data_IF_941758243900
#
_entry.id   IF_941758243900
#
_cell.length_a   1.000
_cell.length_b   1.000
_cell.length_c   1.000
_cell.angle_alpha   90.00
_cell.angle_beta   90.00
_cell.angle_gamma   90.00
#
_symmetry.space_group_name_H-M   'P 1'
#
loop_
_entity.id
_entity.type
_entity.pdbx_description
1 polymer ?
#
# COMPACT_ATOMS: atom_id res chain seq x y z
N UNK A 1 -3.14 -2.41 -27.67
CA UNK A 1 -3.42 -4.23 -27.00
C UNK A 1 -4.33 -3.86 -25.93
N UNK A 2 -5.82 -3.21 -26.23
CA UNK A 2 -6.48 -2.87 -24.95
C UNK A 2 -6.67 -4.40 -24.05
N UNK A 3 -6.66 -4.24 -22.58
CA UNK A 3 -6.62 -5.61 -22.08
C UNK A 3 -8.31 -5.55 -22.12
N UNK A 4 -8.13 -6.70 -21.82
CA UNK A 4 -9.87 -7.50 -21.62
C UNK A 4 -10.94 -7.20 -20.73
N UNK A 5 -11.93 -6.45 -20.26
CA UNK A 5 -12.77 -5.98 -19.36
C UNK A 5 -12.79 -7.28 -18.38
N UNK A 6 -12.50 -6.78 -17.09
CA UNK A 6 -12.09 -7.75 -16.13
C UNK A 6 -14.04 -7.93 -15.61
N UNK A 7 -13.76 -9.57 -15.44
CA UNK A 7 -15.41 -9.90 -15.31
C UNK A 7 -15.87 -9.78 -14.05
N UNK A 8 -17.05 -9.76 -13.57
CA UNK A 8 -17.41 -9.78 -12.06
C UNK A 8 -16.94 -10.87 -11.02
N UNK A 9 -17.45 -11.98 -11.82
CA UNK A 9 -16.86 -13.40 -11.46
C UNK A 9 -14.95 -12.97 -10.75
N UNK A 10 -14.50 -12.43 -12.03
CA UNK A 10 -12.74 -12.13 -11.01
C UNK A 10 -12.72 -11.72 -10.18
N UNK A 11 -13.79 -10.17 -10.26
CA UNK A 11 -13.59 -8.86 -9.19
C UNK A 11 -13.94 -9.53 -7.80
N UNK A 12 -15.07 -10.47 -7.86
CA UNK A 12 -15.55 -11.22 -6.57
C UNK A 12 -14.91 -11.98 -6.04
N UNK A 13 -14.16 -12.96 -7.08
CA UNK A 13 -13.04 -14.10 -6.37
C UNK A 13 -11.65 -13.69 -6.07
N UNK A 14 -11.29 -12.39 -6.81
CA UNK A 14 -10.30 -11.48 -6.27
C UNK A 14 -10.33 -10.60 -5.04
N UNK A 15 -11.33 -9.60 -5.03
CA UNK A 15 -11.81 -9.38 -3.98
C UNK A 15 -11.97 -9.75 -2.44
N UNK A 16 -12.56 -11.53 -3.08
CA UNK A 16 -12.36 -12.59 -1.68
C UNK A 16 -10.83 -12.69 -1.39
N UNK A 17 -10.23 -12.89 -2.07
CA UNK A 17 -8.78 -13.43 -1.71
C UNK A 17 -8.23 -12.55 -0.98
N UNK A 18 -8.11 -10.84 -1.42
CA UNK A 18 -7.59 -9.88 -1.09
C UNK A 18 -8.12 -9.73 0.39
N UNK A 19 -9.05 -9.69 0.64
CA UNK A 19 -9.93 -9.36 2.00
C UNK A 19 -9.86 -10.13 2.85
N UNK A 20 -9.23 -11.62 2.14
CA UNK A 20 -8.95 -12.36 3.32
C UNK A 20 -7.45 -12.78 3.47
N UNK A 21 -6.69 -12.21 2.68
CA UNK A 21 -5.21 -12.07 2.70
C UNK A 21 -4.58 -11.24 3.21
N UNK A 22 -5.52 -9.84 2.80
CA UNK A 22 -4.51 -8.72 3.58
C UNK A 22 -3.55 -8.58 4.67
N UNK A 23 -4.77 -8.61 5.30
CA UNK A 23 -4.79 -8.97 7.34
C UNK A 23 -3.87 -10.09 7.77
N UNK A 24 -3.81 -11.12 7.20
CA UNK A 24 -3.05 -12.51 7.30
C UNK A 24 -1.94 -12.09 7.24
N UNK A 25 -0.81 -12.91 7.77
CA UNK A 25 0.52 -12.76 7.36
C UNK A 25 1.07 -13.51 6.44
N UNK A 26 0.51 -14.06 5.33
CA UNK A 26 0.76 -14.61 3.69
C UNK A 26 0.59 -13.59 2.56
N UNK A 27 0.74 -12.81 2.56
CA UNK A 27 0.78 -11.80 1.61
C UNK A 27 -0.15 -11.92 0.25
N UNK A 28 -0.95 -11.24 0.19
CA UNK A 28 -1.65 -10.49 -0.09
C UNK A 28 -1.91 -10.55 -2.25
N UNK A 29 -1.28 -9.55 -1.86
CA UNK A 29 -0.47 -9.59 -3.33
C UNK A 29 0.25 -10.99 -4.01
N UNK A 30 1.04 -11.82 -3.81
CA UNK A 30 1.29 -13.06 -3.73
C UNK A 30 0.03 -13.60 -4.72
N UNK A 31 -0.89 -14.11 -3.45
CA UNK A 31 -2.23 -14.61 -3.79
C UNK A 31 -3.04 -13.65 -4.99
N UNK A 32 -3.08 -12.86 -5.43
CA UNK A 32 -4.02 -11.97 -6.17
C UNK A 32 -3.04 -12.70 -7.69
N UNK A 33 -2.02 -12.68 -7.69
CA UNK A 33 -1.38 -13.13 -8.56
C UNK A 33 -1.08 -14.47 -8.85
N UNK A 34 -1.08 -15.41 -8.07
CA UNK A 34 -1.36 -16.79 -8.09
C UNK A 34 -2.71 -16.70 -8.21
N UNK A 35 -3.47 -16.54 -7.69
CA UNK A 35 -5.27 -16.54 -8.04
C UNK A 35 -5.42 -16.37 -9.57
N UNK A 36 -5.20 -15.18 -10.14
CA UNK A 36 -5.02 -14.79 -11.46
C UNK A 36 -4.48 -16.25 -12.11
N UNK A 37 -3.09 -16.51 -12.01
CA UNK A 37 -2.47 -17.90 -12.95
C UNK A 37 -3.40 -19.43 -12.99
N UNK A 38 -3.79 -19.49 -11.11
CA UNK A 38 -4.42 -20.89 -11.15
C UNK A 38 -5.74 -20.54 -12.25
N UNK A 39 -6.24 -19.63 -12.33
CA UNK A 39 -7.78 -19.66 -12.77
C UNK A 39 -7.21 -19.30 -14.40
N UNK A 40 -6.13 -19.29 -15.12
CA UNK A 40 -6.12 -18.55 -16.72
C UNK A 40 -6.38 -17.48 -16.69
N UNK A 41 -6.35 -16.09 -15.79
CA UNK A 41 -6.76 -15.27 -15.96
C UNK A 41 -5.63 -14.31 -16.09
N UNK A 42 -5.56 -13.04 -17.12
CA UNK A 42 -5.16 -11.69 -17.34
C UNK A 42 -4.79 -11.23 -15.82
N UNK A 43 -3.73 -10.90 -15.74
CA UNK A 43 -3.40 -9.83 -15.08
C UNK A 43 -4.07 -8.67 -14.89
N UNK A 44 -5.28 -8.50 -13.48
CA UNK A 44 -5.85 -7.08 -13.59
C UNK A 44 -5.24 -5.61 -13.43
N UNK A 45 -3.90 -5.70 -13.44
CA UNK A 45 -2.76 -4.37 -13.62
C UNK A 45 -3.36 -3.46 -11.97
N UNK A 46 -1.98 -2.52 -11.99
CA UNK A 46 -2.13 -1.93 -10.60
C UNK A 46 -3.10 -1.64 -10.28
N UNK A 47 -4.29 -0.45 -11.17
CA UNK A 47 -5.40 -0.02 -10.83
C UNK A 47 -6.53 -0.93 -9.76
N UNK A 48 -6.56 -2.05 -10.21
CA UNK A 48 -7.33 -3.39 -9.49
C UNK A 48 -6.59 -3.83 -8.34
N UNK A 49 -5.54 -3.56 -8.01
CA UNK A 49 -4.96 -4.16 -7.09
C UNK A 49 -5.00 -2.91 -6.08
N UNK A 50 -4.69 -1.44 -6.07
CA UNK A 50 -5.00 -0.24 -5.03
C UNK A 50 -6.79 -0.45 -4.76
N UNK A 51 -7.56 -0.70 -6.38
CA UNK A 51 -9.14 -0.90 -5.92
C UNK A 51 -9.46 -1.96 -4.71
N UNK A 52 -9.00 -3.01 -4.90
CA UNK A 52 -9.46 -3.94 -3.47
C UNK A 52 -8.17 -3.23 -2.17
N UNK A 53 -7.43 -3.13 -2.49
CA UNK A 53 -6.79 -2.49 -1.05
C UNK A 53 -7.36 -1.27 -0.22
N UNK A 54 -7.84 -0.51 -0.99
CA UNK A 54 -9.14 0.45 -0.40
C UNK A 54 -10.13 -0.49 0.13
N UNK A 55 -10.79 -1.49 -0.74
CA UNK A 55 -11.73 -1.86 -0.01
C UNK A 55 -11.52 -2.68 1.10
N UNK A 56 -10.14 -3.06 1.51
CA UNK A 56 -9.76 -3.56 3.00
C UNK A 56 -9.59 -2.64 3.79
N UNK A 57 -9.11 -1.79 2.98
CA UNK A 57 -8.98 -0.26 4.26
C UNK A 57 -10.16 0.17 4.54
N UNK A 58 -11.33 0.13 3.89
CA UNK A 58 -12.82 0.72 4.52
C UNK A 58 -13.16 -0.52 5.66
N UNK A 59 -12.98 -1.67 5.55
CA UNK A 59 -13.03 -2.30 6.25
C UNK A 59 -12.11 -2.49 7.73
N UNK A 60 -10.82 -2.01 7.64
CA UNK A 60 -10.53 -1.64 9.08
C UNK A 60 -10.58 -0.18 9.47
N UNK A 61 -11.32 0.79 8.92
CA UNK A 61 -11.80 1.96 8.96
C UNK A 61 -13.20 1.77 10.02
N UNK A 62 -14.29 0.71 9.60
CA UNK A 62 -15.38 0.35 10.42
C UNK A 62 -14.84 -0.29 11.28
N UNK A 63 -13.62 -1.21 11.18
CA UNK A 63 -13.62 -2.42 12.41
C UNK A 63 -12.97 -1.17 13.62
N UNK A 64 -12.01 -0.47 12.90
CA UNK A 64 -11.47 0.66 14.41
C UNK A 64 -11.70 1.52 14.78
N UNK A 65 -13.01 2.06 13.80
CA UNK A 65 -13.37 3.51 14.04
C UNK A 65 -13.73 3.92 15.38
N UNK A 66 -14.27 3.07 16.31
CA UNK A 66 -13.74 4.03 17.81
C UNK A 66 -13.37 4.41 18.34
N UNK A 67 -11.27 3.39 17.78
CA UNK A 67 -10.47 3.52 18.24
C UNK A 67 -10.03 4.60 17.14
N UNK A 68 -10.25 4.90 16.26
CA UNK A 68 -9.58 6.07 15.49
C UNK A 68 -10.31 7.49 15.70
N UNK A 69 -11.59 7.43 15.80
CA UNK A 69 -11.90 8.40 15.95
C UNK A 69 -11.89 8.73 17.93
N UNK A 70 -11.38 8.33 18.77
CA UNK A 70 -10.82 8.27 19.75
C UNK A 70 -9.44 8.79 20.27
N UNK A 71 -8.32 8.44 19.10
CA UNK A 71 -7.31 8.92 18.35
C UNK A 71 -7.15 10.43 18.26
N UNK A 72 -8.23 10.67 17.10
CA UNK A 72 -8.51 11.84 16.47
C UNK A 72 -9.24 12.68 17.42
N UNK A 73 -9.86 13.04 18.56
CA UNK A 73 -10.71 13.23 19.01
C UNK A 73 -9.63 13.82 20.18
N UNK A 74 -8.62 13.04 20.71
CA UNK A 74 -8.26 13.55 22.11
C UNK A 74 -7.08 15.02 21.65
N UNK A 75 -7.08 15.11 20.28
CA UNK A 75 -6.57 16.26 19.51
C UNK A 75 -6.74 17.85 19.87
N UNK A 76 -8.31 17.44 20.26
CA UNK A 76 -9.12 18.97 20.21
C UNK A 76 -9.99 19.15 21.65
N UNK A 77 -9.72 17.77 22.46
CA UNK A 77 -10.01 18.21 23.59
C UNK A 77 -8.72 17.92 24.79
N UNK A 78 -8.92 18.72 26.25
CA UNK A 78 -7.78 19.12 27.14
C UNK A 78 -7.71 17.09 27.14
N UNK A 79 -6.37 16.44 28.10
CA UNK A 79 -6.46 15.46 28.03
C UNK A 79 -7.16 14.94 29.60
N UNK A 80 -8.06 14.59 29.76
CA UNK A 80 -8.17 14.28 30.46
C UNK A 80 -8.28 13.22 31.46
N UNK A 81 -7.80 12.26 31.26
CA UNK A 81 -7.58 10.60 31.36
C UNK A 81 -6.09 10.08 30.86
N UNK A 82 -6.46 8.92 31.68
CA UNK A 82 -5.21 7.89 31.12
C UNK A 82 -5.52 7.24 29.88
N UNK A 83 -6.76 7.16 29.38
CA UNK A 83 -7.54 6.92 28.04
C UNK A 83 -6.75 7.95 26.68
N UNK A 84 -7.09 8.87 26.80
CA UNK A 84 -6.65 10.11 25.90
C UNK A 84 -5.00 9.75 25.87
N UNK A 85 -4.59 10.06 26.53
CA UNK A 85 -2.62 9.92 27.15
C UNK A 85 -2.32 8.35 26.21
N UNK A 86 -2.96 7.43 26.15
CA UNK A 86 -3.40 6.48 25.57
C UNK A 86 -3.41 6.41 23.81
N UNK A 87 -4.20 7.36 23.79
CA UNK A 87 -4.79 7.30 22.53
C UNK A 87 -3.36 8.23 21.60
N UNK A 88 -3.57 9.21 22.27
CA UNK A 88 -2.40 10.57 22.05
C UNK A 88 -0.89 9.73 21.82
N UNK A 89 -0.69 8.54 22.51
CA UNK A 89 0.63 8.51 22.18
C UNK A 89 0.35 7.53 21.09
N UNK A 90 -0.31 6.49 20.86
CA UNK A 90 -0.91 5.93 20.05
C UNK A 90 -0.70 6.52 18.66
N UNK A 91 -1.93 6.90 18.39
CA UNK A 91 -1.49 8.17 17.50
C UNK A 91 -0.42 8.34 16.90
N UNK A 92 0.76 8.94 18.08
CA UNK A 92 2.17 9.68 17.42
C UNK A 92 3.29 8.05 17.16
N UNK A 93 2.64 6.96 18.00
CA UNK A 93 3.06 5.92 16.96
C UNK A 93 3.39 5.85 15.91
N UNK A 94 1.75 5.64 15.69
CA UNK A 94 1.52 5.15 14.34
C UNK A 94 2.09 6.07 13.07
N UNK A 95 1.53 7.46 13.50
CA UNK A 95 2.56 8.23 12.48
C UNK A 95 3.92 8.26 12.61
N UNK A 96 5.20 8.16 13.47
CA UNK A 96 6.24 8.04 13.57
C UNK A 96 6.04 6.68 12.59
N UNK A 97 5.53 5.41 12.58
CA UNK A 97 5.93 4.37 12.06
C UNK A 97 5.42 4.45 10.69
N UNK A 98 4.83 5.24 10.48
CA UNK A 98 4.14 5.67 8.95
C UNK A 98 5.27 6.50 7.85
N UNK A 99 5.27 7.38 8.67
CA UNK A 99 6.49 8.46 8.10
C UNK A 99 7.68 7.74 7.79
N UNK A 100 8.32 6.93 8.74
CA UNK A 100 9.20 6.04 8.43
C UNK A 100 9.31 5.21 7.41
N UNK A 101 8.06 4.30 7.11
CA UNK A 101 7.63 3.07 5.77
C UNK A 101 7.03 4.05 4.60
N UNK A 102 7.10 5.24 4.83
CA UNK A 102 6.59 6.15 3.27
C UNK A 102 7.99 6.91 3.14
N UNK A 103 8.73 7.11 3.89
CA UNK A 103 10.09 7.64 3.19
C UNK A 103 11.01 7.03 2.21
N UNK A 104 10.98 5.74 3.48
CA UNK A 104 12.02 4.57 3.01
C UNK A 104 11.13 4.09 1.50
N UNK A 105 9.90 3.82 2.03
CA UNK A 105 9.14 3.37 0.57
C UNK A 105 9.65 4.60 -1.12
N UNK A 106 9.68 5.77 -0.37
CA UNK A 106 10.19 6.61 -1.56
C UNK A 106 11.17 6.18 -2.18
N UNK A 107 12.43 6.15 -1.05
CA UNK A 107 13.69 6.02 -1.74
C UNK A 107 14.18 4.27 -2.67
N UNK A 108 13.37 3.51 -2.06
CA UNK A 108 13.59 2.49 -2.48
C UNK A 108 12.66 1.71 -3.67
N UNK A 109 11.50 2.63 -4.02
CA UNK A 109 10.63 2.41 -4.61
C UNK A 109 11.10 1.72 -6.28
N UNK A 110 11.80 2.97 -7.03
CA UNK A 110 12.83 2.23 -8.31
C UNK A 110 13.63 1.26 -8.40
N UNK A 111 14.65 0.88 -7.24
CA UNK A 111 14.85 -0.60 -6.99
C UNK A 111 13.77 -1.37 -6.91
N UNK A 112 12.85 -1.50 -6.44
CA UNK A 112 11.72 -2.46 -6.13
C UNK A 112 11.16 -2.67 -7.25
N UNK A 113 11.11 -1.99 -8.04
CA UNK A 113 9.85 -1.55 -8.93
C UNK A 113 10.64 -2.88 -10.41
N UNK A 114 11.76 -2.49 -10.65
CA UNK A 114 12.72 -2.97 -11.55
C UNK A 114 13.25 -4.44 -11.44
N UNK A 115 13.87 -4.51 -10.11
CA UNK A 115 14.48 -5.95 -9.88
C UNK A 115 13.71 -7.01 -9.17
N UNK A 116 12.50 -7.01 -8.72
CA UNK A 116 11.99 -7.55 -7.46
C UNK A 116 10.72 -8.49 -7.60
N UNK A 117 10.07 -8.28 -9.27
CA UNK A 117 9.10 -9.23 -9.57
C UNK A 117 9.11 -10.46 -9.79
N UNK A 118 10.57 -11.10 -9.47
CA UNK A 118 10.45 -12.36 -10.65
C UNK A 118 9.78 -13.45 -9.35
N UNK A 119 9.38 -14.58 -9.70
CA UNK A 119 8.62 -15.41 -9.04
C UNK A 119 9.50 -16.61 -7.95
N UNK A 120 10.87 -16.01 -8.34
CA UNK A 120 11.95 -16.78 -7.43
C UNK A 120 11.62 -15.45 -6.34
N UNK A 121 11.84 -14.23 -6.47
CA UNK A 121 11.97 -13.64 -5.31
C UNK A 121 10.80 -13.69 -4.13
N UNK A 122 9.57 -13.96 -5.23
CA UNK A 122 8.55 -13.56 -4.65
C UNK A 122 8.60 -15.26 -3.38
N UNK A 123 8.42 -16.04 -3.72
CA UNK A 123 8.53 -17.48 -3.15
C UNK A 123 9.78 -17.73 -1.97
N UNK A 124 10.88 -16.84 -2.47
CA UNK A 124 12.09 -16.58 -1.27
C UNK A 124 11.49 -15.55 0.01
N UNK A 125 11.19 -14.55 -0.89
CA UNK A 125 10.62 -14.26 0.26
C UNK A 125 9.60 -14.18 1.18
N UNK A 126 8.53 -14.63 0.33
CA UNK A 126 7.41 -15.40 1.55
C UNK A 126 8.01 -16.70 2.24
N UNK A 127 9.00 -17.61 2.16
CA UNK A 127 8.84 -18.20 3.00
C UNK A 127 10.54 -17.75 3.56
N UNK A 128 11.00 -16.75 3.57
CA UNK A 128 12.10 -16.15 4.70
C UNK A 128 10.98 -15.41 5.33
N UNK A 129 9.99 -14.68 5.13
CA UNK A 129 9.76 -13.58 5.90
C UNK A 129 8.62 -14.92 6.83
N UNK A 130 7.95 -15.57 5.82
CA UNK A 130 7.45 -16.54 6.87
C UNK A 130 7.87 -17.72 8.20
N UNK A 131 9.24 -18.00 7.81
CA UNK A 131 10.29 -18.48 8.79
C UNK A 131 10.90 -17.51 9.58
N UNK A 132 11.02 -16.21 9.36
CA UNK A 132 10.74 -15.48 10.16
C UNK A 132 9.90 -14.75 11.33
N UNK A 133 8.93 -15.09 11.04
CA UNK A 133 7.62 -14.63 11.93
C UNK A 133 7.43 -16.00 12.59
N UNK A 134 7.93 -17.25 12.40
CA UNK A 134 7.57 -18.63 13.24
C UNK A 134 8.63 -17.89 14.26
N UNK A 135 10.16 -17.48 13.85
CA UNK A 135 11.16 -17.83 14.89
C UNK A 135 10.53 -16.81 15.71
N UNK A 136 10.14 -15.44 15.17
CA UNK A 136 9.91 -14.51 15.98
C UNK A 136 8.55 -14.49 17.73
N UNK A 137 7.39 -15.38 16.53
CA UNK A 137 7.02 -15.73 17.62
C UNK A 137 7.12 -16.68 18.57
N UNK A 138 7.79 -18.21 18.04
CA UNK A 138 8.40 -18.87 18.80
C UNK A 138 9.22 -18.27 20.13
N UNK A 139 9.98 -17.31 19.80
CA UNK A 139 11.00 -16.70 21.17
C UNK A 139 10.46 -15.53 21.40
N UNK A 140 9.30 -15.16 21.33
CA UNK A 140 9.24 -13.31 21.93
C UNK A 140 8.24 -13.87 23.06
N UNK A 141 8.43 -12.91 24.19
CA UNK A 141 7.06 -12.80 25.18
C UNK A 141 5.63 -12.21 24.92
N UNK A 142 4.56 -12.72 25.76
CA UNK A 142 2.88 -12.44 25.58
C UNK A 142 2.80 -11.19 26.27
N UNK A 143 3.85 -10.69 27.44
CA UNK A 143 3.31 -9.96 28.01
C UNK A 143 3.21 -8.46 27.97
N UNK A 144 3.53 -7.65 26.48
CA UNK A 144 3.40 -6.50 26.15
C UNK A 144 2.40 -6.18 25.71
N UNK A 145 1.59 -5.62 26.06
CA UNK A 145 0.34 -4.85 25.74
C UNK A 145 0.62 -3.69 24.58
N UNK A 146 -0.24 -3.25 23.46
CA UNK A 146 -0.38 -2.34 22.59
C UNK A 146 0.21 -0.90 23.41
N UNK A 147 -0.57 -0.53 24.55
CA UNK A 147 0.09 0.95 25.28
C UNK A 147 1.20 0.70 25.58
N UNK A 148 2.27 -0.31 25.64
CA UNK A 148 3.59 -0.48 26.30
C UNK A 148 4.42 0.28 24.73
N UNK A 149 4.31 -0.33 23.45
CA UNK A 149 4.77 0.61 22.86
C UNK A 149 5.67 1.73 22.60
N UNK A 150 6.61 2.08 22.72
CA UNK A 150 7.11 3.65 22.24
C UNK A 150 7.21 4.05 21.19
N UNK A 151 7.89 5.40 21.19
CA UNK A 151 8.75 5.95 19.83
C UNK A 151 9.49 4.86 19.04
N UNK A 152 10.46 4.56 19.68
CA UNK A 152 11.48 3.78 19.56
C UNK A 152 11.23 2.56 18.47
N UNK A 153 10.35 1.70 19.37
CA UNK A 153 9.63 0.25 18.55
C UNK A 153 8.85 0.94 17.84
N UNK A 154 8.23 1.70 17.43
CA UNK A 154 6.70 2.03 16.62
C UNK A 154 7.57 2.33 15.48
N UNK A 155 9.37 3.03 15.27
CA UNK A 155 9.90 3.34 14.21
C UNK A 155 10.43 2.42 13.64
N UNK A 156 11.18 1.22 14.93
CA UNK A 156 11.81 -0.14 14.43
C UNK A 156 10.32 -0.44 13.38
N UNK A 157 9.22 -0.96 14.05
CA UNK A 157 8.31 -1.49 13.33
C UNK A 157 7.95 -0.50 11.85
N UNK A 158 7.82 0.65 11.63
CA UNK A 158 8.10 0.90 10.80
C UNK A 158 9.00 1.60 9.35
N UNK A 159 10.48 1.28 10.20
CA UNK A 159 11.54 0.17 9.65
C UNK A 159 11.58 -0.69 9.07
N UNK A 160 10.77 -1.63 9.58
CA UNK A 160 11.09 -3.15 9.39
C UNK A 160 9.98 -3.22 7.85
N UNK A 161 8.50 -2.27 7.89
CA UNK A 161 7.27 -2.41 7.25
C UNK A 161 7.98 -1.85 5.46
N UNK A 162 9.58 -1.50 5.48
CA UNK A 162 9.88 -1.07 4.52
C UNK A 162 10.34 -2.67 3.42
N UNK A 163 10.35 -3.49 4.53
CA UNK A 163 10.76 -4.64 3.99
C UNK A 163 9.45 -5.25 2.85
N UNK A 164 8.27 -4.95 3.08
CA UNK A 164 6.63 -5.21 2.41
C UNK A 164 7.13 -4.68 1.30
N UNK A 165 8.21 -3.86 0.71
CA UNK A 165 7.90 -3.59 -0.45
C UNK A 165 8.54 -4.62 -1.29
N UNK A 166 9.34 -5.83 -1.24
CA UNK A 166 9.41 -6.92 -1.55
C UNK A 166 8.29 -7.73 -1.66
N UNK A 167 8.17 -7.88 -3.23
CA UNK A 167 7.30 -8.77 -3.57
C UNK A 167 7.24 -10.24 -2.82
N UNK A 168 6.01 -11.19 -1.96
CA UNK A 168 6.19 -11.76 -1.49
C UNK A 168 6.37 -11.41 -0.04
N UNK A 169 6.78 -10.52 0.92
CA UNK A 169 6.81 -9.98 2.10
C UNK A 169 5.54 -9.56 2.32
N UNK A 170 4.98 -10.17 3.33
CA UNK A 170 3.70 -9.86 3.77
C UNK A 170 3.88 -8.31 4.34
N UNK A 171 2.95 -7.46 4.20
CA UNK A 171 3.07 -6.22 4.98
C UNK A 171 2.55 -6.40 6.39
N UNK A 172 1.64 -6.99 7.00
CA UNK A 172 1.18 -7.49 7.88
C UNK A 172 2.12 -8.47 8.72
N UNK A 173 2.21 -9.35 7.87
CA UNK A 173 3.73 -10.46 8.54
C UNK A 173 4.86 -10.02 8.84
N UNK A 174 5.94 -8.91 8.51
CA UNK A 174 6.61 -8.23 8.43
C UNK A 174 6.45 -7.26 9.92
N UNK A 175 5.39 -6.35 10.04
CA UNK A 175 5.05 -5.47 10.83
C UNK A 175 4.51 -6.51 12.13
N UNK A 176 3.91 -7.73 12.14
CA UNK A 176 3.60 -8.49 13.05
C UNK A 176 5.17 -9.09 13.56
N UNK A 177 5.65 -9.39 12.95
CA UNK A 177 7.11 -10.24 13.15
C UNK A 177 8.07 -8.88 14.19
N UNK A 178 8.53 -7.93 13.68
CA UNK A 178 8.78 -6.80 14.47
C UNK A 178 8.37 -6.89 15.25
N UNK A 179 7.04 -6.37 15.70
CA UNK A 179 6.12 -6.00 17.20
C UNK A 179 6.33 -7.33 17.88
N UNK A 180 6.57 -8.65 17.59
CA UNK A 180 6.52 -9.91 18.50
C UNK A 180 8.28 -9.70 18.80
N UNK A 181 9.39 -9.36 17.80
CA UNK A 181 10.82 -9.32 18.54
C UNK A 181 10.56 -8.34 19.40
N UNK A 182 10.04 -7.19 19.25
CA UNK A 182 9.86 -6.26 20.49
C UNK A 182 8.71 -6.41 21.67
N UNK A 183 8.58 -7.60 21.75
CA UNK A 183 7.73 -8.10 23.16
C UNK A 183 6.00 -8.18 23.17
N UNK A 184 5.58 -7.73 22.14
CA UNK A 184 4.30 -7.46 22.04
C UNK A 184 3.58 -8.77 22.04
N UNK A 185 2.54 -8.86 22.84
CA UNK A 185 1.75 -10.00 22.81
C UNK A 185 1.10 -10.80 21.18
N UNK A 186 1.13 -11.51 20.53
CA UNK A 186 0.21 -11.48 19.49
C UNK A 186 -1.02 -10.66 18.81
N UNK A 187 -1.69 -10.46 19.90
CA UNK A 187 -3.21 -9.52 19.52
C UNK A 187 -2.81 -8.10 19.25
N UNK A 188 -1.54 -7.62 20.48
CA UNK A 188 -0.98 -6.23 20.66
C UNK A 188 -0.45 -6.04 19.00
N UNK A 189 1.07 -6.82 18.72
CA UNK A 189 1.36 -6.96 17.32
C UNK A 189 0.57 -6.55 16.12
N UNK A 190 -0.62 -7.46 15.96
CA UNK A 190 -1.91 -7.98 14.98
C UNK A 190 -2.80 -6.40 15.33
N UNK A 191 -3.10 -6.26 16.21
CA UNK A 191 -3.84 -4.45 16.47
C UNK A 191 -2.88 -3.33 15.94
N UNK A 192 -1.80 -3.41 16.13
CA UNK A 192 -0.78 -2.00 15.92
C UNK A 192 -0.48 -2.31 13.99
N UNK A 193 -0.40 -3.34 13.94
CA UNK A 193 -0.31 -3.49 12.37
C UNK A 193 -1.07 -3.35 11.57
N UNK A 194 -2.40 -3.28 12.18
CA UNK A 194 -3.93 -3.38 11.28
C UNK A 194 -4.49 -1.29 11.15
N UNK A 195 -4.11 -1.38 12.53
CA UNK A 195 -4.15 0.36 12.40
C UNK A 195 -3.14 1.33 12.10
N UNK A 196 -1.74 0.36 11.81
CA UNK A 196 -0.28 1.47 10.71
C UNK A 196 -1.00 0.57 9.48
N UNK A 197 -2.11 0.22 8.92
CA UNK A 197 -2.24 -0.01 7.40
C UNK A 197 -3.14 0.79 7.12
N UNK A 198 -3.76 1.51 8.34
CA UNK A 198 -4.48 2.81 7.59
C UNK A 198 -3.64 4.19 6.44
N UNK A 199 -2.99 4.92 7.13
CA UNK A 199 -1.82 5.47 6.89
C UNK A 199 -1.55 4.95 5.79
N UNK A 200 -0.69 4.03 5.72
CA UNK A 200 -0.03 3.62 4.77
C UNK A 200 -0.54 3.27 3.57
N UNK A 201 -1.51 2.27 3.86
CA UNK A 201 -2.65 2.45 2.57
C UNK A 201 -3.32 3.39 1.57
N UNK A 202 -3.71 4.57 2.69
CA UNK A 202 -4.03 5.28 2.01
C UNK A 202 -3.06 6.81 1.64
N UNK A 203 -1.72 6.67 2.16
CA UNK A 203 -0.65 7.05 1.34
C UNK A 203 -0.18 6.42 -0.13
N UNK A 204 -0.20 4.74 0.05
CA UNK A 204 -0.47 4.01 -1.10
C UNK A 204 -1.46 4.63 -2.25
N UNK A 205 -2.76 4.29 -1.80
CA UNK A 205 -3.18 4.97 -2.64
C UNK A 205 -3.19 6.07 -3.28
N UNK A 206 -3.38 7.74 -2.65
CA UNK A 206 -3.09 8.77 -3.34
C UNK A 206 -1.61 8.86 -3.81
N UNK A 207 -0.71 8.07 -3.98
CA UNK A 207 0.42 7.93 -4.64
C UNK A 207 0.32 7.80 -5.94
N UNK A 208 -0.39 6.25 -5.82
CA UNK A 208 -1.46 6.11 -7.34
C UNK A 208 -2.06 6.55 -8.11
N UNK A 209 -2.84 7.15 -7.66
CA UNK A 209 -4.12 7.90 -7.98
C UNK A 209 -3.00 9.40 -8.61
N UNK A 210 -2.43 10.19 -7.75
CA UNK A 210 -1.33 10.78 -8.31
C UNK A 210 -0.34 10.87 -9.47
N UNK A 211 0.01 9.87 -9.64
CA UNK A 211 0.82 9.12 -10.74
C UNK A 211 -0.34 9.07 -11.89
N UNK A 212 -1.41 8.71 -11.63
CA UNK A 212 -2.55 7.88 -12.75
C UNK A 212 -2.90 9.38 -13.43
N UNK A 213 -3.26 10.29 -12.63
CA UNK A 213 -3.23 12.25 -13.16
C UNK A 213 -2.31 12.27 -14.15
N UNK A 214 -0.79 12.57 -13.22
CA UNK A 214 0.18 12.85 -13.76
C UNK A 214 0.59 12.41 -14.98
N UNK A 215 0.32 10.86 -15.58
CA UNK A 215 -0.09 10.15 -16.96
C UNK A 215 -0.76 10.83 -17.75
N UNK A 216 -2.42 10.75 -17.42
CA UNK A 216 -3.54 11.33 -18.02
C UNK A 216 -3.00 12.83 -18.80
N UNK A 217 -2.90 13.46 -17.64
CA UNK A 217 -2.24 14.96 -18.01
C UNK A 217 -1.72 14.97 -18.77
N UNK A 218 0.10 14.32 -18.57
CA UNK A 218 1.03 14.27 -19.62
C UNK A 218 0.42 13.94 -21.00
N UNK A 219 -0.26 13.21 -21.25
CA UNK A 219 -1.10 12.47 -22.13
C UNK A 219 -1.58 13.25 -22.97
N UNK A 220 -2.37 14.27 -22.45
CA UNK A 220 -3.58 14.93 -22.90
C UNK A 220 -2.53 16.87 -23.47
N UNK A 221 -1.56 16.66 -22.72
CA UNK A 221 -1.00 17.77 -23.23
C UNK A 221 0.32 17.60 -24.23
N UNK A 222 0.30 16.17 -24.63
CA UNK A 222 1.19 15.91 -25.67
C UNK A 222 0.49 15.87 -27.00
N UNK A 223 -0.81 15.47 -26.86
CA UNK A 223 -1.97 15.24 -27.30
C UNK A 223 -2.46 16.60 -28.33
N UNK A 224 -2.33 17.39 -27.20
CA UNK A 224 -2.84 19.07 -27.78
C UNK A 224 -1.53 19.83 -28.11
N UNK A 225 -0.24 19.02 -28.28
CA UNK A 225 0.56 19.87 -28.85
C UNK A 225 1.13 19.39 -30.17
N UNK A 226 0.35 17.90 -30.36
CA UNK A 226 0.48 17.58 -31.45
C UNK A 226 -0.59 17.80 -32.49
N UNK A 227 -1.71 18.57 -32.09
CA UNK A 227 -2.77 18.99 -32.45
C UNK A 227 -2.37 20.41 -32.71
N UNK A 228 -1.63 21.45 -32.43
CA UNK A 228 -0.98 22.60 -32.72
C UNK A 228 -0.53 22.32 -33.68
N UNK A 229 0.70 21.04 -33.65
CA UNK A 229 1.75 21.35 -34.69
C UNK A 229 1.14 20.73 -36.07
N UNK A 230 0.34 20.05 -36.05
CA UNK A 230 -0.54 19.93 -37.41
C UNK A 230 -1.07 21.14 -37.95
N UNK A 231 -1.79 22.27 -37.01
CA UNK A 231 -2.54 23.03 -37.37
C UNK A 231 -1.76 24.28 -38.17
N UNK A 232 -0.39 24.07 -37.83
CA UNK A 232 0.67 25.09 -37.64
C UNK A 232 1.13 24.76 -39.33
N UNK A 233 1.35 23.38 -39.52
CA UNK A 233 1.49 22.97 -40.77
C UNK A 233 0.44 22.63 -41.88
N UNK A 234 -0.74 22.51 -40.99
CA UNK A 234 -1.80 22.95 -42.47
C UNK A 234 -2.04 24.25 -43.08
N UNK A 235 -1.71 25.40 -42.36
CA UNK A 235 -1.73 26.64 -42.53
C UNK A 235 -0.49 27.26 -43.37
N UNK A 236 0.67 26.78 -43.27
CA UNK A 236 1.74 26.62 -43.68
C UNK A 236 1.45 25.97 -45.41
N UNK A 237 1.28 24.26 -45.43
CA UNK A 237 0.76 24.26 -46.80
C UNK A 237 -0.58 25.19 -47.77
N UNK A 238 -1.56 25.41 -47.11
CA UNK A 238 -2.49 26.48 -48.09
C UNK A 238 -1.74 27.80 -48.12
N UNK A 239 -0.89 28.73 -47.39
CA UNK A 239 -0.35 29.48 -47.75
C UNK A 239 0.87 29.24 -48.77
N UNK A 240 0.96 28.11 -49.29
CA UNK A 240 2.58 28.09 -50.33
C UNK A 240 1.72 27.35 -51.94
N UNK A 241 0.47 26.69 -51.40
CA UNK A 241 -0.67 26.72 -52.97
C UNK A 241 -1.25 28.20 -53.70
N UNK A 242 -1.62 29.18 -52.67
CA UNK A 242 -2.09 30.36 -53.32
C UNK A 242 -1.26 31.49 -53.86
N UNK A 243 0.57 31.18 -53.54
CA UNK A 243 1.30 31.75 -54.40
C UNK A 243 1.85 31.56 -55.51
N UNK A 244 1.25 30.62 -56.56
CA UNK A 244 1.44 30.07 -57.36
C UNK A 244 0.85 30.45 -58.69
N UNK A 245 -0.34 31.24 -59.01
CA UNK A 245 -1.25 31.56 -59.65
C UNK A 245 -1.41 33.29 -59.80
N UNK A 246 -0.38 33.73 -59.49
CA UNK A 246 -0.10 35.20 -59.96
C UNK A 246 0.86 35.33 -60.89
#
# INVERSE_FOLDING_TARGET
SGAAPVTLIQIIVLALIQGLTEFLPVSSSAHLILGSRVFGWPDQGLAFDVATHLGTLMAVLFYFRRELTGMALCWFHPVRGDGDRQNRRLFICLTAASVATVFIGFLAYDLVAENLRDLRVIAWATLGFGALLWIADSVAGDDRKIEAIDIKGALLIGLAQACALIPGASRSGVTITAGRLLGLSPDAAARFSFLLSVPVIAAAGAAVEGRFIGVVLGRAAVADNQHRARDVRGVEADGAQGGADE
#
